data_IF_223403685224
#
_entry.id   IF_223403685224
#
_cell.length_a   1.000
_cell.length_b   1.000
_cell.length_c   1.000
_cell.angle_alpha   90.00
_cell.angle_beta   90.00
_cell.angle_gamma   90.00
#
_symmetry.space_group_name_H-M   'P 1'
#
loop_
_entity.id
_entity.type
_entity.pdbx_description
1 polymer ?
#
# COMPACT_ATOMS: atom_id res chain seq x y z
N UNK A 1 13.31 32.81 -23.86
CA UNK A 1 13.73 32.59 -22.60
C UNK A 1 12.57 31.58 -22.69
N UNK A 2 13.32 29.99 -22.68
CA UNK A 2 12.30 28.82 -22.21
C UNK A 2 12.41 28.93 -20.78
N UNK A 3 11.57 29.05 -20.62
CA UNK A 3 11.12 28.47 -18.69
C UNK A 3 11.49 27.28 -18.64
N UNK A 4 12.92 26.85 -17.62
CA UNK A 4 13.24 25.38 -17.50
C UNK A 4 11.90 24.55 -16.37
N UNK A 5 11.35 23.85 -16.84
CA UNK A 5 10.33 23.42 -16.76
C UNK A 5 10.80 22.46 -15.66
N UNK A 6 10.64 22.82 -14.05
CA UNK A 6 11.88 21.91 -13.58
C UNK A 6 11.01 20.47 -13.16
N UNK A 7 11.97 19.40 -12.51
CA UNK A 7 11.87 18.00 -12.24
C UNK A 7 10.37 17.88 -11.48
N UNK A 8 10.11 18.56 -11.26
CA UNK A 8 8.55 18.31 -10.47
C UNK A 8 7.45 18.82 -11.16
N UNK A 9 7.47 19.24 -12.08
CA UNK A 9 6.34 20.41 -12.85
C UNK A 9 5.01 19.61 -13.35
N UNK A 10 5.08 17.92 -13.28
CA UNK A 10 3.87 17.33 -13.38
C UNK A 10 3.18 16.92 -11.79
N UNK A 11 3.44 17.23 -10.99
CA UNK A 11 2.75 17.04 -9.75
C UNK A 11 2.02 18.46 -9.81
N UNK A 12 0.77 18.40 -9.23
CA UNK A 12 0.18 19.58 -9.09
C UNK A 12 0.46 20.61 -7.63
N UNK A 13 0.16 21.50 -7.41
CA UNK A 13 0.73 21.79 -6.02
C UNK A 13 -0.12 21.80 -5.03
N UNK A 14 0.56 21.53 -3.95
CA UNK A 14 0.04 20.53 -2.65
C UNK A 14 -1.69 21.92 -2.17
N UNK A 15 -2.60 20.96 -2.46
CA UNK A 15 -3.90 21.69 -1.46
C UNK A 15 -3.66 21.46 0.40
N UNK A 16 -4.40 22.24 0.78
CA UNK A 16 -4.96 22.02 2.44
C UNK A 16 -5.57 20.99 2.68
N UNK A 17 -5.28 20.11 3.58
CA UNK A 17 -5.68 18.88 4.06
C UNK A 17 -6.44 18.66 4.77
N UNK A 18 -7.63 18.68 4.79
CA UNK A 18 -8.72 17.95 6.25
C UNK A 18 -8.54 16.48 6.46
N UNK A 19 -8.07 16.05 7.71
CA UNK A 19 -7.74 14.55 8.59
C UNK A 19 -8.98 14.92 9.28
N UNK A 20 -9.87 13.44 9.58
CA UNK A 20 -10.73 13.23 10.65
C UNK A 20 -10.56 11.44 10.86
N UNK A 21 -10.02 11.93 12.23
CA UNK A 21 -9.62 10.91 13.34
C UNK A 21 -10.36 10.70 14.54
N UNK A 22 -10.45 9.47 15.15
CA UNK A 22 -11.30 8.07 14.66
C UNK A 22 -12.42 8.35 14.16
N UNK A 23 -12.76 7.92 12.82
CA UNK A 23 -13.73 7.38 12.39
C UNK A 23 -14.14 6.24 12.58
N UNK A 24 -15.69 5.69 13.52
CA UNK A 24 -15.84 4.21 13.50
C UNK A 24 -16.70 3.51 12.40
N UNK A 25 -16.33 2.74 12.30
CA UNK A 25 -17.72 1.71 11.52
C UNK A 25 -17.36 0.53 11.52
N UNK A 26 -19.14 -0.26 12.62
CA UNK A 26 -19.26 -1.14 12.93
C UNK A 26 -18.41 -2.23 12.44
N UNK A 27 -18.02 -2.90 12.77
CA UNK A 27 -17.89 -4.51 12.91
C UNK A 27 -17.99 -5.42 12.98
N UNK A 28 -19.78 -5.99 12.57
CA UNK A 28 -19.89 -7.10 13.54
C UNK A 28 -18.96 -8.74 13.11
N UNK A 29 -18.85 -9.33 14.08
CA UNK A 29 -17.60 -10.27 14.10
C UNK A 29 -16.44 -10.10 14.48
N UNK A 30 -16.38 -8.92 14.71
CA UNK A 30 -14.43 -8.48 14.95
C UNK A 30 -14.48 -8.25 16.73
N UNK A 31 -13.61 -8.50 17.29
CA UNK A 31 -13.24 -8.05 18.99
C UNK A 31 -13.97 -6.71 19.20
N UNK A 32 -13.35 -6.06 18.03
CA UNK A 32 -14.24 -4.36 18.51
C UNK A 32 -14.30 -3.45 16.82
N UNK A 33 -14.92 -3.20 16.91
CA UNK A 33 -15.05 -1.51 15.69
C UNK A 33 -13.98 -1.58 15.07
N UNK A 34 -13.92 -1.23 13.71
CA UNK A 34 -13.13 -0.47 12.96
C UNK A 34 -12.58 0.71 13.10
N UNK A 35 -11.79 1.04 13.64
CA UNK A 35 -11.67 2.73 13.38
C UNK A 35 -10.69 3.36 12.31
N UNK A 36 -11.21 4.01 11.05
CA UNK A 36 -10.17 4.68 10.43
C UNK A 36 -9.89 6.36 10.73
N UNK A 37 -9.00 6.60 10.25
CA UNK A 37 -8.44 7.76 9.58
C UNK A 37 -8.85 8.40 8.00
N UNK A 38 -9.79 9.51 7.98
CA UNK A 38 -10.69 9.57 6.62
C UNK A 38 -9.56 11.31 6.62
N UNK A 39 -8.50 10.87 5.36
CA UNK A 39 -7.78 12.47 4.57
C UNK A 39 -7.93 12.57 3.57
N UNK A 40 -8.26 14.08 2.99
CA UNK A 40 -8.63 14.11 2.38
C UNK A 40 -8.39 16.15 1.47
N UNK A 41 -8.12 16.36 0.67
CA UNK A 41 -7.91 18.11 -0.15
C UNK A 41 -9.03 18.84 0.75
N UNK A 42 -8.97 19.78 1.08
CA UNK A 42 -9.55 20.62 1.58
C UNK A 42 -11.13 21.10 0.14
N UNK A 43 -10.83 21.03 -1.23
CA UNK A 43 -11.31 20.98 -1.95
C UNK A 43 -11.74 20.21 -3.42
N UNK A 44 -11.85 20.33 -4.18
CA UNK A 44 -12.38 19.18 -5.69
C UNK A 44 -13.25 18.11 -5.39
N UNK A 45 -13.90 17.79 -6.08
CA UNK A 45 -15.15 16.70 -6.58
C UNK A 45 -14.50 15.71 -7.61
N UNK A 46 -15.00 14.54 -7.85
CA UNK A 46 -14.58 12.90 -8.23
C UNK A 46 -13.31 12.57 -7.83
N UNK A 47 -12.97 12.38 -6.78
CA UNK A 47 -11.64 12.46 -6.03
C UNK A 47 -11.71 11.00 -5.90
N UNK A 48 -10.91 9.85 -6.47
CA UNK A 48 -10.30 8.93 -5.81
C UNK A 48 -9.96 8.22 -4.64
N UNK A 49 -10.45 7.34 -4.54
CA UNK A 49 -10.19 6.68 -2.78
C UNK A 49 -9.03 5.50 -2.81
N UNK A 50 -7.89 5.77 -2.03
CA UNK A 50 -7.03 5.17 -2.00
C UNK A 50 -7.06 4.66 -0.09
N UNK A 51 -7.12 3.04 -0.13
CA UNK A 51 -7.16 2.56 0.81
C UNK A 51 -5.67 2.32 1.43
N UNK A 52 -4.90 2.21 2.47
CA UNK A 52 -3.62 2.21 2.98
C UNK A 52 -3.50 1.85 4.33
N UNK A 53 -3.10 0.42 3.89
CA UNK A 53 -2.84 -0.88 5.10
C UNK A 53 -1.10 -0.89 5.67
N UNK A 54 -1.63 -0.63 7.00
CA UNK A 54 -0.59 -0.23 7.70
C UNK A 54 0.83 -1.82 8.18
N UNK A 55 1.85 -1.76 8.28
CA UNK A 55 2.57 -2.80 8.41
C UNK A 55 2.40 -3.31 9.70
N UNK A 56 3.47 -3.51 9.83
CA UNK A 56 3.51 -4.86 10.77
C UNK A 56 4.61 -4.28 11.75
N UNK A 57 4.87 -3.59 13.48
CA UNK A 57 6.02 -2.74 13.73
C UNK A 57 5.82 -3.47 15.55
N UNK A 58 6.74 -3.16 16.44
CA UNK A 58 6.71 -2.69 17.86
C UNK A 58 6.25 -1.94 18.37
N UNK A 59 6.08 -0.73 17.51
CA UNK A 59 5.62 0.86 17.88
C UNK A 59 4.07 0.72 18.10
N UNK A 60 3.68 1.28 19.10
CA UNK A 60 2.02 1.33 19.47
C UNK A 60 1.26 1.73 18.39
N UNK A 61 1.73 2.91 17.22
CA UNK A 61 0.55 3.75 16.56
C UNK A 61 0.94 3.70 15.34
N UNK A 62 2.21 3.33 14.84
CA UNK A 62 3.14 3.22 13.18
C UNK A 62 1.72 2.00 12.35
N UNK A 63 1.78 1.14 13.70
CA UNK A 63 0.96 -0.07 13.01
C UNK A 63 -0.73 0.53 13.23
N UNK A 64 -1.31 1.22 12.93
CA UNK A 64 -2.55 1.40 13.20
C UNK A 64 -2.86 2.43 11.89
N UNK A 65 -4.08 3.49 12.30
CA UNK A 65 -4.50 4.57 11.79
C UNK A 65 -3.58 5.79 11.41
N UNK A 66 -2.27 5.89 12.47
CA UNK A 66 -1.92 6.92 13.05
C UNK A 66 -0.22 7.04 11.97
N UNK A 67 0.24 5.77 11.38
CA UNK A 67 1.09 5.68 10.86
C UNK A 67 0.85 6.53 9.36
N UNK A 68 2.26 5.98 8.53
CA UNK A 68 2.10 6.57 7.05
C UNK A 68 1.76 8.04 7.06
N UNK A 69 1.48 8.70 7.87
CA UNK A 69 1.81 10.21 7.74
C UNK A 69 2.32 10.83 6.57
N UNK A 70 3.90 10.51 6.12
CA UNK A 70 4.31 10.81 5.06
C UNK A 70 3.92 10.58 4.06
N UNK A 71 3.25 9.58 3.51
CA UNK A 71 2.23 9.00 2.07
C UNK A 71 0.64 9.43 2.40
N UNK A 72 -0.03 9.20 3.46
CA UNK A 72 -1.30 9.51 3.71
C UNK A 72 -1.51 11.08 3.11
N UNK A 73 -0.59 12.02 3.77
CA UNK A 73 -0.41 13.36 3.51
C UNK A 73 -0.32 14.06 2.58
N UNK A 74 0.70 13.07 1.57
CA UNK A 74 0.67 13.60 0.72
C UNK A 74 -0.62 13.49 -0.38
N UNK A 75 -0.52 12.06 -0.46
CA UNK A 75 -1.69 11.80 -1.67
C UNK A 75 -2.72 12.64 -1.26
N UNK A 76 -3.39 12.91 -0.15
CA UNK A 76 -4.31 13.49 0.17
C UNK A 76 -4.33 15.34 -0.44
N UNK A 77 -3.05 15.85 -0.27
CA UNK A 77 -2.78 17.01 -0.82
C UNK A 77 -2.78 17.35 -2.16
N UNK A 78 -2.74 16.45 -2.74
CA UNK A 78 -2.50 16.27 -4.18
C UNK A 78 -3.55 15.56 -4.63
N UNK A 79 -4.72 15.47 -4.06
CA UNK A 79 -6.30 15.05 -5.07
C UNK A 79 -6.37 13.72 -4.22
N UNK A 80 -6.38 12.84 -3.73
CA UNK A 80 -6.79 11.50 -3.49
C UNK A 80 -7.90 11.62 -2.25
N UNK A 81 -8.35 10.64 -1.73
CA UNK A 81 -8.82 10.51 -0.58
C UNK A 81 -8.66 9.22 0.29
N UNK A 82 -7.74 9.32 1.18
CA UNK A 82 -6.66 8.03 2.14
C UNK A 82 -7.60 7.88 3.32
N UNK A 83 -7.68 6.90 3.06
CA UNK A 83 -8.66 6.06 4.29
C UNK A 83 -7.74 5.03 4.95
N UNK A 84 -7.33 5.19 6.21
CA UNK A 84 -5.87 4.67 7.24
C UNK A 84 -7.13 3.60 8.24
N UNK A 85 -7.41 2.53 8.00
CA UNK A 85 -7.85 1.30 9.31
C UNK A 85 -6.98 1.39 10.22
N UNK A 86 -7.34 1.09 11.59
CA UNK A 86 -6.16 0.07 12.63
C UNK A 86 -7.11 -1.28 12.52
N UNK A 87 -5.73 -1.76 12.03
CA UNK A 87 -6.29 -3.05 11.86
C UNK A 87 -5.87 -4.28 13.13
N UNK A 88 -6.65 -5.10 13.59
CA UNK A 88 -6.79 -5.92 14.76
C UNK A 88 -4.89 -6.37 15.22
N UNK A 89 -4.03 -6.30 14.72
CA UNK A 89 -2.75 -6.93 15.03
C UNK A 89 -2.05 -5.14 15.30
N UNK A 90 -2.96 -4.12 15.75
CA UNK A 90 -2.07 -2.89 15.96
C UNK A 90 -1.85 -3.39 17.56
N UNK A 91 -1.01 -2.85 18.05
CA UNK A 91 -1.11 -2.15 19.75
C UNK A 91 -1.87 -2.00 20.45
N UNK A 92 -2.26 -0.95 19.92
CA UNK A 92 -3.24 -0.22 20.43
C UNK A 92 -4.57 -0.51 20.77
N UNK A 93 -4.91 -1.66 20.46
CA UNK A 93 -6.31 -2.98 20.35
C UNK A 93 -6.33 -2.99 21.84
N UNK A 94 -4.79 -3.29 22.59
CA UNK A 94 -4.49 -4.34 23.34
C UNK A 94 -5.57 -5.61 22.77
N UNK A 95 -5.55 -6.06 22.18
CA UNK A 95 -6.00 -7.86 21.99
C UNK A 95 -5.28 -8.77 23.06
N UNK A 96 -5.77 -10.04 23.17
CA UNK A 96 -5.54 -10.97 23.63
C UNK A 96 -4.69 -11.81 22.50
N UNK A 97 -3.47 -12.16 22.78
CA UNK A 97 -2.77 -12.87 21.96
C UNK A 97 -3.32 -14.43 21.16
N UNK A 98 -4.23 -15.12 22.31
CA UNK A 98 -5.35 -16.07 21.47
C UNK A 98 -6.41 -15.82 20.90
N UNK A 99 -6.57 -14.27 20.85
CA UNK A 99 -7.78 -13.90 19.80
C UNK A 99 -7.41 -15.02 18.58
N UNK A 100 -8.43 -15.36 18.08
CA UNK A 100 -8.68 -16.08 16.43
C UNK A 100 -7.89 -14.86 15.28
N UNK A 101 -7.03 -15.78 14.79
CA UNK A 101 -6.34 -15.01 13.53
C UNK A 101 -5.32 -14.00 14.00
N UNK A 102 -4.85 -14.21 15.58
CA UNK A 102 -3.48 -13.48 15.79
C UNK A 102 -2.20 -14.34 15.01
N UNK A 103 -1.00 -13.70 15.43
CA UNK A 103 -0.78 -12.16 15.52
C UNK A 103 -1.20 -11.27 14.72
N UNK A 104 -0.86 -11.53 13.30
CA UNK A 104 -0.99 -10.95 12.11
C UNK A 104 -2.61 -10.20 11.58
N UNK A 105 -3.72 -11.46 12.12
CA UNK A 105 -5.15 -10.92 11.59
C UNK A 105 -4.93 -10.97 9.80
N UNK A 106 -4.10 -11.85 9.60
CA UNK A 106 -4.15 -11.48 7.76
C UNK A 106 -5.34 -11.63 6.89
N UNK A 107 -6.32 -12.45 7.95
CA UNK A 107 -7.95 -12.91 6.87
C UNK A 107 -8.67 -10.94 7.15
N UNK A 108 -8.84 -10.70 8.32
CA UNK A 108 -9.27 -10.24 8.85
C UNK A 108 -8.31 -8.42 8.23
N UNK A 109 -7.65 -8.22 8.31
CA UNK A 109 -6.87 -7.47 7.31
C UNK A 109 -7.09 -7.01 6.16
N UNK A 110 -7.74 -7.67 5.22
CA UNK A 110 -7.97 -7.34 3.64
C UNK A 110 -9.69 -7.23 4.09
N UNK A 111 -10.26 -8.24 5.02
CA UNK A 111 -11.78 -7.62 4.83
C UNK A 111 -12.34 -6.51 5.97
N UNK A 112 -10.95 -5.63 6.47
CA UNK A 112 -11.04 -4.70 6.91
C UNK A 112 -11.07 -3.44 5.50
N UNK A 113 -10.63 -3.81 4.76
CA UNK A 113 -10.44 -2.72 3.75
C UNK A 113 -11.99 -3.14 2.84
N UNK A 114 -12.50 -4.05 2.81
CA UNK A 114 -13.57 -4.57 1.99
C UNK A 114 -14.77 -3.64 2.92
N UNK A 115 -14.57 -3.46 3.77
CA UNK A 115 -15.68 -2.75 5.30
C UNK A 115 -15.63 -1.79 4.89
N UNK A 116 -14.44 -0.95 5.21
CA UNK A 116 -14.19 0.01 4.80
C UNK A 116 -14.61 0.98 3.23
N UNK A 117 -15.09 0.24 2.26
CA UNK A 117 -15.75 0.35 0.85
C UNK A 117 -17.08 -0.05 1.28
N UNK A 118 -17.69 -1.16 1.60
CA UNK A 118 -18.71 -1.08 2.19
C UNK A 118 -19.52 -0.01 2.73
N UNK A 119 -18.45 0.69 3.78
CA UNK A 119 -18.91 1.87 4.64
C UNK A 119 -18.52 3.15 4.10
N UNK A 120 -18.38 3.48 2.98
CA UNK A 120 -18.01 4.56 2.71
C UNK A 120 -19.14 5.84 2.39
N UNK A 121 -20.55 5.03 2.89
CA UNK A 121 -21.76 6.33 3.12
C UNK A 121 -21.56 6.73 4.61
N UNK A 122 -21.48 5.87 5.24
CA UNK A 122 -20.99 6.08 6.57
C UNK A 122 -20.04 7.38 7.05
N UNK A 123 -18.72 7.14 6.34
CA UNK A 123 -17.70 7.63 6.04
C UNK A 123 -17.80 8.77 5.55
N UNK A 124 -18.85 9.40 4.67
CA UNK A 124 -19.42 10.64 3.99
C UNK A 124 -20.42 11.20 5.03
N UNK A 125 -21.17 10.62 5.51
CA UNK A 125 -21.74 11.10 6.69
C UNK A 125 -21.57 11.67 7.65
N UNK A 126 -20.26 10.79 8.04
CA UNK A 126 -19.14 11.28 9.72
C UNK A 126 -18.15 12.10 8.96
N UNK A 127 -17.56 12.51 7.87
CA UNK A 127 -17.15 13.64 7.24
C UNK A 127 -17.73 14.76 6.65
N UNK A 128 -18.99 15.22 6.80
CA UNK A 128 -19.77 16.32 6.01
C UNK A 128 -18.90 17.35 4.80
N UNK A 129 -17.83 17.11 5.18
CA UNK A 129 -16.86 17.61 3.67
C UNK A 129 -16.28 17.03 2.72
N UNK A 130 -16.91 15.81 3.20
CA UNK A 130 -16.20 14.56 2.20
C UNK A 130 -17.79 14.56 1.58
N UNK A 131 -18.85 15.26 1.57
CA UNK A 131 -20.23 14.08 0.69
C UNK A 131 -20.55 14.68 -0.33
N UNK A 132 -20.66 13.91 -1.59
CA UNK A 132 -20.61 13.86 -3.02
C UNK A 132 -18.85 14.13 -3.32
N UNK A 133 -18.52 14.04 -2.89
CA UNK A 133 -17.03 14.16 -3.23
C UNK A 133 -16.18 13.03 -3.99
N UNK A 134 -16.55 12.04 -3.46
CA UNK A 134 -16.15 10.55 -3.64
C UNK A 134 -15.90 10.10 -5.22
N UNK A 135 -14.97 9.61 -5.99
CA UNK A 135 -15.10 8.95 -6.90
C UNK A 135 -15.00 7.32 -7.11
N UNK A 136 -15.93 6.35 -6.53
CA UNK A 136 -16.20 5.39 -6.17
C UNK A 136 -15.44 4.48 -7.14
N UNK A 137 -16.03 4.85 -8.62
CA UNK A 137 -15.43 3.95 -9.50
C UNK A 137 -13.86 4.04 -9.97
N UNK A 138 -13.11 4.93 -8.80
CA UNK A 138 -11.67 5.07 -8.91
C UNK A 138 -11.25 4.44 -7.81
N UNK A 139 -10.96 3.18 -7.33
CA UNK A 139 -10.29 2.93 -5.87
C UNK A 139 -9.15 2.34 -6.03
N UNK A 140 -8.02 2.41 -5.18
CA UNK A 140 -6.34 1.79 -5.25
C UNK A 140 -6.74 1.17 -3.57
N UNK A 141 -5.85 0.51 -3.78
CA UNK A 141 -5.15 0.08 -2.18
C UNK A 141 -3.76 0.08 -2.33
N UNK A 142 -3.25 0.97 -1.41
CA UNK A 142 -1.79 0.77 -0.89
C UNK A 142 -1.53 -0.06 0.42
N UNK A 143 0.06 -0.52 0.12
CA UNK A 143 0.38 -0.87 1.85
C UNK A 143 1.93 -1.31 2.15
N UNK A 144 2.20 -1.40 3.35
CA UNK A 144 3.87 -1.60 3.26
C UNK A 144 3.98 -2.36 4.19
N UNK A 145 5.03 -3.59 3.96
CA UNK A 145 4.79 -4.46 4.68
C UNK A 145 3.72 -5.30 4.70
N UNK A 146 3.88 -5.93 5.77
CA UNK A 146 2.29 -6.27 6.24
C UNK A 146 1.13 -5.98 5.47
N UNK A 147 0.58 -4.31 5.44
CA UNK A 147 0.10 -4.29 4.51
C UNK A 147 0.29 -4.38 3.17
N UNK A 148 1.44 -4.33 2.56
CA UNK A 148 1.91 -4.47 0.92
C UNK A 148 0.97 -6.42 0.99
N UNK A 149 1.80 -7.46 1.98
CA UNK A 149 0.53 -8.54 1.39
C UNK A 149 -0.83 -8.17 1.71
N UNK A 150 -1.53 -7.37 2.65
CA UNK A 150 -3.03 -7.11 2.77
C UNK A 150 -3.40 -6.82 1.47
N UNK A 151 -2.97 -5.42 0.46
CA UNK A 151 -3.14 -5.08 -0.57
C UNK A 151 -2.77 -6.05 -1.63
N UNK A 152 -1.71 -6.96 -1.58
CA UNK A 152 -1.78 -8.47 -2.73
C UNK A 152 -2.80 -9.10 -2.58
N UNK A 153 -3.14 -9.32 -1.58
CA UNK A 153 -4.13 -10.38 -1.54
C UNK A 153 -5.55 -9.67 -2.18
N UNK A 154 -5.76 -8.37 -1.87
CA UNK A 154 -6.95 -7.91 -2.77
C UNK A 154 -6.65 -7.20 -4.03
N UNK A 155 -5.43 -7.41 -4.55
CA UNK A 155 -5.27 -7.52 -6.06
C UNK A 155 -5.18 -8.70 -6.34
N UNK A 156 -5.19 -10.16 -5.86
CA UNK A 156 -5.56 -11.17 -6.35
C UNK A 156 -4.92 -12.20 -6.25
N UNK A 157 -3.34 -11.62 -5.43
CA UNK A 157 -2.82 -12.93 -4.98
C UNK A 157 -3.79 -13.96 -4.01
N UNK A 158 -2.83 -15.43 -3.81
CA UNK A 158 -3.59 -16.28 -2.97
C UNK A 158 -2.79 -16.77 -2.02
N UNK A 159 -3.59 -17.53 -1.30
CA UNK A 159 -2.82 -18.33 -0.46
C UNK A 159 -3.79 -20.01 0.25
N UNK A 160 -3.18 -20.83 0.79
CA UNK A 160 -4.17 -21.65 2.07
C UNK A 160 -4.28 -21.46 3.04
N UNK A 161 -5.09 -21.43 3.36
CA UNK A 161 -5.41 -21.00 4.63
C UNK A 161 -4.68 -22.07 5.19
N UNK A 162 -3.82 -21.74 6.87
CA UNK A 162 -3.37 -22.96 7.52
C UNK A 162 -4.21 -23.51 8.61
N UNK A 163 -5.36 -22.86 8.36
CA UNK A 163 -6.68 -23.58 9.41
C UNK A 163 -7.32 -24.91 9.28
N UNK A 164 -7.43 -24.48 7.67
CA UNK A 164 -8.72 -25.79 7.03
C UNK A 164 -8.23 -26.07 5.71
N UNK A 165 -6.81 -25.49 4.87
CA UNK A 165 -6.26 -25.53 4.10
C UNK A 165 -6.92 -25.89 3.00
N UNK A 166 -7.83 -24.70 3.03
CA UNK A 166 -8.55 -24.50 1.31
C UNK A 166 -7.97 -22.88 1.13
N UNK A 167 -7.91 -23.16 -0.45
CA UNK A 167 -7.27 -21.77 -1.18
C UNK A 167 -8.08 -20.81 -0.67
N UNK A 168 -7.56 -19.45 -0.41
CA UNK A 168 -8.09 -18.46 -0.21
C UNK A 168 -8.09 -17.07 -1.18
N UNK A 169 -9.11 -16.79 -1.65
CA UNK A 169 -8.99 -15.47 -2.72
C UNK A 169 -9.90 -14.56 -2.14
N UNK A 170 -9.17 -13.38 -1.76
CA UNK A 170 -9.57 -11.97 -1.09
C UNK A 170 -9.68 -10.78 -2.03
N UNK A 171 -9.44 -11.13 -3.21
CA UNK A 171 -9.87 -10.46 -4.15
C UNK A 171 -10.84 -9.25 -4.28
N UNK A 172 -10.72 -7.92 -4.22
CA UNK A 172 -11.78 -7.05 -4.08
C UNK A 172 -11.73 -6.43 -5.44
N UNK A 173 -13.00 -6.45 -6.22
CA UNK A 173 -13.14 -6.54 -7.72
C UNK A 173 -14.01 -4.48 -7.88
N UNK A 174 -13.41 -3.88 -6.71
CA UNK A 174 -14.06 -2.28 -6.61
C UNK A 174 -12.58 -1.79 -6.83
N UNK A 175 -11.39 -2.36 -6.41
CA UNK A 175 -10.06 -1.86 -6.74
C UNK A 175 -9.50 -2.21 -7.85
N UNK A 176 -9.37 -1.01 -9.02
CA UNK A 176 -8.93 -1.31 -9.78
C UNK A 176 -6.71 -0.74 -10.26
N UNK A 177 -6.76 -0.54 -8.97
CA UNK A 177 -5.05 -0.24 -8.94
C UNK A 177 -4.35 -0.42 -7.61
N UNK A 178 -3.19 -1.02 -7.63
CA UNK A 178 -2.04 -1.45 -6.33
C UNK A 178 -1.00 -0.61 -6.24
N UNK A 179 -0.77 -0.38 -5.01
CA UNK A 179 0.63 0.40 -5.11
C UNK A 179 1.38 -0.84 -3.07
N UNK A 180 2.39 -1.28 -3.57
CA UNK A 180 3.07 -2.18 -2.76
C UNK A 180 3.88 -1.82 -2.26
N UNK A 181 4.62 -1.65 -1.38
CA UNK A 181 5.60 -1.18 -0.51
C UNK A 181 6.20 -1.78 0.85
N UNK A 182 7.79 -2.49 0.00
CA UNK A 182 8.55 -3.47 0.56
C UNK A 182 7.46 -4.68 1.09
N UNK A 183 6.50 -4.70 0.21
CA UNK A 183 5.55 -6.39 0.59
C UNK A 183 6.46 -7.74 0.15
N UNK A 184 5.75 -8.43 1.11
CA UNK A 184 6.48 -9.85 1.43
C UNK A 184 6.02 -10.60 0.16
N UNK A 185 6.91 -11.35 0.02
CA UNK A 185 7.07 -12.03 -1.74
C UNK A 185 6.35 -13.47 -1.83
N UNK A 186 6.63 -14.44 -2.56
CA UNK A 186 6.26 -15.98 -2.69
C UNK A 186 6.71 -16.50 -1.47
N UNK A 187 5.61 -17.55 -1.46
CA UNK A 187 6.05 -18.10 0.00
C UNK A 187 7.29 -19.39 -0.31
N UNK A 188 6.74 -20.68 0.70
CA UNK A 188 7.63 -21.80 0.21
C UNK A 188 9.05 -21.75 0.38
N UNK A 189 10.32 -22.27 -0.61
CA UNK A 189 11.54 -21.98 -0.49
C UNK A 189 12.06 -20.63 -0.33
N UNK A 190 11.53 -19.74 -0.27
CA UNK A 190 11.56 -18.26 -0.30
C UNK A 190 11.99 -17.82 1.32
N UNK A 191 11.23 -18.48 1.80
CA UNK A 191 10.69 -18.45 3.26
C UNK A 191 11.65 -18.94 4.64
N UNK A 192 12.24 -17.94 5.63
CA UNK A 192 12.76 -18.35 6.54
C UNK A 192 12.18 -19.22 7.59
N UNK A 193 12.64 -20.43 8.00
CA UNK A 193 12.07 -21.16 8.95
C UNK A 193 11.47 -20.75 10.09
N UNK A 194 11.74 -19.90 10.20
CA UNK A 194 11.37 -18.86 11.63
C UNK A 194 9.47 -18.42 11.19
N UNK A 195 9.91 -18.45 9.54
CA UNK A 195 8.70 -17.39 9.44
C UNK A 195 7.73 -18.31 9.17
N UNK A 196 8.34 -19.37 8.20
CA UNK A 196 7.36 -20.66 8.03
C UNK A 196 7.07 -21.37 9.28
N UNK A 197 7.53 -21.12 10.34
CA UNK A 197 6.98 -22.20 11.53
C UNK A 197 6.06 -20.82 12.33
N UNK A 198 6.32 -19.54 12.59
CA UNK A 198 5.50 -18.69 13.13
C UNK A 198 4.33 -17.84 12.31
N UNK A 199 4.34 -17.80 11.06
CA UNK A 199 3.76 -17.14 10.34
C UNK A 199 3.14 -18.30 8.70
N UNK A 200 2.40 -18.95 9.15
CA UNK A 200 2.56 -20.37 8.24
C UNK A 200 1.40 -20.01 7.27
N UNK A 201 1.08 -18.84 7.14
CA UNK A 201 -0.12 -18.07 5.96
C UNK A 201 0.75 -17.60 5.05
N UNK A 202 2.05 -17.29 5.22
CA UNK A 202 3.06 -16.89 4.21
C UNK A 202 3.30 -18.32 3.49
N UNK A 203 2.93 -19.03 3.92
CA UNK A 203 3.97 -20.52 3.18
C UNK A 203 3.50 -20.46 1.75
N UNK A 204 2.31 -20.37 1.74
CA UNK A 204 1.34 -20.53 0.26
C UNK A 204 1.13 -19.40 -0.38
N UNK A 205 1.47 -18.29 -0.76
CA UNK A 205 1.94 -17.00 -0.72
C UNK A 205 2.13 -17.41 -2.14
N UNK A 206 0.77 -16.77 -3.48
CA UNK A 206 1.08 -17.13 -5.07
C UNK A 206 0.61 -15.77 -5.07
N UNK A 207 1.42 -15.56 -6.74
CA UNK A 207 1.00 -14.28 -7.36
C UNK A 207 0.67 -14.36 -8.58
N UNK A 208 0.43 -15.92 -9.15
CA UNK A 208 0.28 -16.58 -10.30
C UNK A 208 -1.39 -15.87 -10.55
N UNK A 209 -2.16 -15.26 -9.90
CA UNK A 209 -3.62 -14.87 -10.05
C UNK A 209 -3.75 -13.67 -9.68
N UNK A 210 -2.97 -13.15 -9.29
CA UNK A 210 -2.60 -11.04 -8.82
C UNK A 210 -2.81 -10.51 -10.37
N UNK A 211 -3.72 -10.04 -10.78
CA UNK A 211 -3.78 -9.77 -12.38
C UNK A 211 -4.29 -8.12 -12.40
N UNK A 212 -5.05 -7.44 -11.09
CA UNK A 212 -5.04 -6.16 -10.97
C UNK A 212 -3.71 -5.13 -11.53
N UNK A 213 -3.41 -3.80 -12.01
CA UNK A 213 -2.82 -3.38 -12.24
C UNK A 213 -1.68 -2.90 -10.62
N UNK A 214 -0.46 -2.85 -10.29
CA UNK A 214 -0.06 -2.34 -9.58
C UNK A 214 1.95 -1.80 -9.63
N UNK A 215 2.17 -1.24 -8.90
CA UNK A 215 3.09 -0.55 -8.69
C UNK A 215 3.71 -1.44 -7.62
N UNK A 216 4.92 -2.10 -7.53
CA UNK A 216 5.41 -2.79 -6.54
C UNK A 216 7.08 -1.87 -6.08
N UNK A 217 7.02 -1.55 -5.39
CA UNK A 217 7.93 -0.84 -4.49
C UNK A 217 9.34 -1.63 -3.67
N UNK A 218 10.39 -1.59 -4.43
CA UNK A 218 11.11 -2.44 -3.39
C UNK A 218 12.95 -1.68 -3.29
N UNK A 219 12.80 -1.72 -1.72
CA UNK A 219 14.47 -1.29 -1.48
C UNK A 219 15.30 -2.59 -1.75
N UNK A 220 16.99 -2.23 -2.41
CA UNK A 220 17.56 -3.12 -2.88
C UNK A 220 18.61 -3.56 -1.62
N UNK A 221 18.39 -2.66 -0.56
CA UNK A 221 18.96 -3.17 0.97
C UNK A 221 18.22 -3.73 2.01
N UNK A 222 16.92 -4.06 1.35
CA UNK A 222 15.74 -4.72 2.40
C UNK A 222 15.68 -6.54 2.62
N UNK A 223 16.74 -6.27 3.70
CA UNK A 223 17.20 -8.08 3.53
C UNK A 223 16.04 -8.90 4.10
N UNK A 224 15.02 -8.21 5.11
CA UNK A 224 14.54 -9.01 5.65
C UNK A 224 14.59 -10.79 5.68
N UNK A 225 15.74 -10.90 6.46
CA UNK A 225 16.42 -12.21 6.86
C UNK A 225 15.29 -12.80 7.79
N UNK A 226 14.87 -11.98 8.85
CA UNK A 226 14.07 -12.75 9.72
C UNK A 226 12.56 -13.39 8.44
N UNK A 227 12.30 -12.93 7.62
CA UNK A 227 10.88 -13.37 6.88
C UNK A 227 11.61 -14.30 6.00
N UNK A 228 12.85 -14.07 5.02
CA UNK A 228 13.09 -14.72 4.05
C UNK A 228 14.51 -14.79 3.80
N UNK A 229 15.03 -15.89 2.92
CA UNK A 229 16.69 -16.72 2.48
C UNK A 229 16.88 -15.94 1.19
N UNK A 230 15.89 -15.76 0.53
CA UNK A 230 16.14 -15.16 -0.85
C UNK A 230 16.48 -13.46 -0.77
N UNK A 231 16.82 -13.01 0.44
CA UNK A 231 17.09 -11.90 -0.02
C UNK A 231 16.19 -10.72 -0.80
N UNK A 232 16.92 -9.07 -0.77
CA UNK A 232 15.92 -8.28 -0.85
C UNK A 232 15.19 -8.10 -2.28
N UNK A 233 15.37 -9.14 -3.29
CA UNK A 233 14.70 -9.53 -4.66
C UNK A 233 13.13 -9.66 -4.18
N UNK A 234 13.40 -10.41 -3.39
CA UNK A 234 12.45 -10.95 -2.66
C UNK A 234 10.94 -10.09 -2.72
N UNK A 235 11.55 -9.00 -2.39
CA UNK A 235 9.95 -7.93 -2.62
C UNK A 235 9.83 -7.75 -3.95
N UNK A 236 10.76 -7.98 -4.92
CA UNK A 236 10.44 -7.90 -6.51
C UNK A 236 9.24 -8.54 -6.90
N UNK A 237 8.89 -9.85 -5.72
CA UNK A 237 8.29 -11.26 -6.78
C UNK A 237 6.62 -11.27 -6.89
N UNK A 238 6.07 -9.62 -6.22
CA UNK A 238 4.71 -9.62 -6.53
C UNK A 238 4.80 -8.62 -8.18
N UNK A 239 5.90 -8.50 -8.74
CA UNK A 239 6.28 -7.58 -10.10
C UNK A 239 6.75 -8.98 -11.06
N UNK A 240 7.27 -9.75 -10.46
CA UNK A 240 7.87 -10.55 -11.28
C UNK A 240 6.86 -12.33 -11.57
N UNK A 241 5.96 -12.29 -11.00
CA UNK A 241 5.31 -13.62 -10.91
C UNK A 241 4.17 -13.44 -10.98
N UNK A 242 3.35 -12.16 -11.10
CA UNK A 242 1.93 -11.55 -11.32
C UNK A 242 1.97 -11.66 -13.05
N UNK A 243 1.13 -12.03 -13.40
CA UNK A 243 0.49 -11.97 -15.08
C UNK A 243 -0.06 -10.82 -15.11
N UNK A 244 -0.42 -9.84 -14.75
CA UNK A 244 -1.04 -8.64 -15.30
C UNK A 244 -0.10 -7.29 -15.03
N UNK A 245 -0.45 -6.21 -15.57
CA UNK A 245 0.20 -4.77 -15.75
C UNK A 245 1.13 -4.91 -14.41
N UNK A 246 2.10 -4.47 -14.52
CA UNK A 246 3.61 -4.41 -12.92
C UNK A 246 4.30 -3.22 -13.75
N UNK A 247 4.72 -2.58 -12.87
CA UNK A 247 5.65 -1.59 -12.52
C UNK A 247 6.33 -2.21 -11.14
N UNK A 248 7.82 -1.88 -11.51
CA UNK A 248 8.59 -2.29 -10.53
C UNK A 248 9.50 -0.88 -10.20
N UNK A 249 9.31 -0.29 -8.99
CA UNK A 249 10.40 0.96 -8.65
C UNK A 249 11.41 0.22 -7.49
N UNK A 250 12.72 -0.15 -7.97
CA UNK A 250 14.08 -0.15 -6.87
C UNK A 250 14.55 0.46 -6.98
N UNK A 251 14.34 1.02 -5.00
CA UNK A 251 15.13 1.83 -4.65
C UNK A 251 16.08 1.89 -4.10
N UNK A 252 17.37 2.27 -4.49
CA UNK A 252 19.05 2.42 -4.01
C UNK A 252 18.98 2.63 -2.98
N UNK A 253 20.03 1.39 -2.17
CA UNK A 253 20.00 2.17 -0.76
C UNK A 253 19.19 2.08 0.50
N UNK A 254 18.28 1.58 -0.22
CA UNK A 254 16.51 1.50 0.58
C UNK A 254 16.59 0.42 1.34
N UNK A 255 15.99 0.48 3.02
CA UNK A 255 15.89 -0.64 3.49
C UNK A 255 14.76 -1.05 3.46
N UNK A 256 13.96 -1.92 4.98
CA UNK A 256 12.86 -1.92 5.04
C UNK A 256 11.83 -0.76 4.97
N UNK A 257 12.51 0.32 5.72
CA UNK A 257 11.54 2.17 6.14
C UNK A 257 11.76 2.74 4.72
N UNK A 258 11.99 2.07 3.40
CA UNK A 258 11.97 2.87 1.95
C UNK A 258 11.94 4.68 2.94
N UNK A 259 13.23 4.47 3.74
CA UNK A 259 13.67 6.32 4.03
C UNK A 259 12.50 6.97 5.00
N UNK A 260 11.78 5.98 5.62
CA UNK A 260 11.06 6.37 7.19
C UNK A 260 9.36 6.76 6.52
N UNK A 261 8.66 5.61 5.61
CA UNK A 261 7.78 5.88 5.06
C UNK A 261 6.56 5.73 6.11
N UNK A 262 6.74 5.21 7.03
CA UNK A 262 6.06 4.41 8.03
C UNK A 262 5.76 5.87 9.15
N UNK A 263 6.49 7.22 8.90
CA UNK A 263 6.48 7.99 9.91
C UNK A 263 7.57 9.03 9.91
N UNK A 264 7.17 10.51 10.24
CA UNK A 264 8.24 11.09 10.45
C UNK A 264 9.04 11.33 11.64
N UNK A 265 10.40 11.40 11.52
CA UNK A 265 11.64 11.32 12.50
C UNK A 265 11.02 10.24 13.00
N UNK A 266 11.22 9.11 12.81
CA UNK A 266 10.60 7.43 13.56
C UNK A 266 11.62 6.86 13.64
N UNK A 267 12.34 6.84 15.04
CA UNK A 267 13.49 6.33 15.61
C UNK A 267 13.64 5.24 14.78
N UNK A 268 12.82 4.20 14.87
CA UNK A 268 12.54 3.03 14.29
C UNK A 268 12.89 2.61 12.69
N UNK A 269 13.30 4.02 11.81
CA UNK A 269 13.73 4.30 10.55
C UNK A 269 15.05 3.88 11.13
N UNK A 270 15.41 2.68 10.15
CA UNK A 270 17.19 2.60 9.76
C UNK A 270 17.80 3.07 9.04
N UNK A 271 17.10 3.25 7.67
CA UNK A 271 17.72 3.97 6.56
C UNK A 271 16.92 5.62 6.49
N UNK A 272 16.50 6.46 7.30
CA UNK A 272 15.74 8.05 7.28
C UNK A 272 16.52 8.71 6.12
N UNK A 273 15.77 8.72 5.51
CA UNK A 273 15.65 9.64 4.00
C UNK A 273 14.72 10.21 3.52
N UNK A 274 15.14 12.04 4.42
CA UNK A 274 13.75 12.61 3.51
C UNK A 274 13.51 13.06 1.85
N UNK A 275 14.74 12.67 1.17
CA UNK A 275 14.95 12.80 -0.22
C UNK A 275 14.04 11.63 -0.93
N UNK A 276 14.33 9.86 -0.60
CA UNK A 276 13.68 9.20 -0.95
C UNK A 276 12.53 9.12 -0.62
N UNK A 277 11.87 9.32 0.76
CA UNK A 277 10.34 9.63 0.88
C UNK A 277 9.77 10.50 -0.60
N UNK A 278 10.15 11.33 -0.46
CA UNK A 278 10.01 12.64 -1.48
C UNK A 278 9.73 11.69 -2.83
N UNK A 279 10.80 10.89 -3.26
CA UNK A 279 10.62 10.28 -4.85
C UNK A 279 9.60 9.36 -4.35
N UNK A 280 9.66 8.56 -3.39
CA UNK A 280 8.58 7.62 -2.93
C UNK A 280 7.08 8.21 -3.39
N UNK A 281 6.70 9.52 -2.69
CA UNK A 281 5.80 10.09 -2.56
C UNK A 281 5.41 10.28 -3.96
N UNK A 282 6.23 10.67 -4.83
CA UNK A 282 5.90 11.87 -6.19
C UNK A 282 5.42 10.43 -7.03
N UNK A 283 6.77 9.25 -7.42
CA UNK A 283 6.33 8.44 -8.08
C UNK A 283 4.99 7.65 -7.85
N UNK A 284 4.64 7.26 -6.34
CA UNK A 284 3.59 6.40 -5.96
C UNK A 284 2.27 6.67 -6.37
N UNK A 285 2.10 8.57 -6.03
CA UNK A 285 1.47 9.53 -6.67
C UNK A 285 0.95 9.88 -7.86
N UNK A 286 1.85 9.78 -8.94
CA UNK A 286 2.24 9.42 -10.55
C UNK A 286 1.32 8.36 -11.19
N UNK A 287 2.14 7.37 -10.74
CA UNK A 287 1.17 6.11 -10.97
C UNK A 287 0.01 5.91 -10.26
N UNK A 288 -0.48 6.35 -9.30
CA UNK A 288 -1.99 6.32 -8.95
C UNK A 288 -2.85 6.96 -9.61
N UNK A 289 -2.17 8.12 -10.16
CA UNK A 289 -2.90 9.21 -10.54
C UNK A 289 -3.58 8.53 -12.20
N UNK A 290 -2.41 7.74 -13.19
CA UNK A 290 -2.10 7.76 -14.16
C UNK A 290 -3.21 6.19 -14.54
N UNK A 291 -3.29 5.37 -13.48
CA UNK A 291 -3.59 3.91 -13.19
C UNK A 291 -5.18 4.62 -13.11
N UNK A 292 -5.68 5.33 -12.69
CA UNK A 292 -7.30 5.52 -12.15
C UNK A 292 -7.59 6.93 -13.39
N UNK A 293 -6.88 7.72 -13.50
CA UNK A 293 -7.31 8.67 -14.72
C UNK A 293 -6.62 8.26 -16.08
N UNK A 294 -7.32 6.97 -17.02
CA UNK A 294 -6.74 6.31 -18.06
C UNK A 294 -6.10 8.29 -18.85
N UNK A 295 -4.97 8.00 -19.70
CA UNK A 295 -4.61 9.09 -20.49
C UNK A 295 -4.05 10.03 -19.53
N UNK A 296 -3.86 10.21 -18.57
CA UNK A 296 -2.69 11.09 -17.60
C UNK A 296 -1.27 11.09 -17.58
N UNK A 297 -1.01 11.96 -17.81
CA UNK A 297 0.39 11.67 -18.08
C UNK A 297 1.83 11.81 -17.16
N UNK A 298 1.30 12.09 -15.57
CA UNK A 298 1.85 11.74 -14.84
C UNK A 298 3.14 10.80 -14.51
N UNK A 299 2.65 9.56 -14.83
CA UNK A 299 3.97 8.73 -14.57
C UNK A 299 4.64 8.47 -15.62
N UNK A 300 4.68 9.17 -16.72
CA UNK A 300 5.18 8.54 -18.01
C UNK A 300 6.24 9.96 -17.39
N UNK A 301 5.85 11.38 -16.87
CA UNK A 301 6.98 12.16 -16.49
C UNK A 301 7.89 11.94 -15.32
N UNK A 302 6.71 11.36 -14.88
CA UNK A 302 7.47 10.80 -12.90
C UNK A 302 9.02 9.89 -13.39
N UNK A 303 8.93 9.14 -14.91
CA UNK A 303 9.60 8.07 -14.96
C UNK A 303 10.95 9.02 -15.78
N UNK A 304 10.47 9.62 -16.64
CA UNK A 304 10.91 10.62 -17.38
C UNK A 304 12.19 11.28 -16.51
N UNK A 305 11.46 12.06 -15.90
CA UNK A 305 12.21 12.77 -14.38
C UNK A 305 13.11 12.06 -13.55
N UNK A 306 13.14 10.56 -13.24
CA UNK A 306 13.61 9.59 -12.52
C UNK A 306 15.04 9.57 -13.32
N UNK A 307 14.46 8.93 -14.77
CA UNK A 307 15.75 8.43 -15.37
C UNK A 307 16.84 9.74 -15.89
N UNK A 308 16.47 11.07 -15.57
CA UNK A 308 17.21 12.14 -16.42
C UNK A 308 17.55 12.59 -15.30
N UNK A 309 17.74 12.39 -14.29
CA UNK A 309 18.19 13.27 -13.22
C UNK A 309 19.57 12.80 -13.13
N UNK A 310 20.50 13.38 -12.71
CA UNK A 310 21.61 13.40 -11.87
C UNK A 310 22.34 12.63 -10.75
N UNK A 311 22.01 12.12 -9.91
CA UNK A 311 21.80 10.89 -9.07
C UNK A 311 20.21 10.34 -8.53
N UNK A 312 19.81 9.31 -9.42
CA UNK A 312 18.52 8.51 -9.09
C UNK A 312 18.45 8.05 -7.98
N UNK A 313 17.24 8.38 -7.56
CA UNK A 313 16.96 7.08 -6.02
C UNK A 313 16.82 6.11 -6.36
N UNK A 314 16.45 5.51 -7.83
CA UNK A 314 16.04 3.84 -8.08
C UNK A 314 15.80 4.38 -9.63
N UNK A 315 15.28 2.71 -9.75
CA UNK A 315 15.24 2.84 -11.02
C UNK A 315 13.72 2.08 -11.39
N UNK A 316 13.16 2.63 -12.57
CA UNK A 316 11.55 1.91 -12.65
C UNK A 316 11.74 0.82 -13.84
N UNK A 317 11.22 -0.41 -13.96
CA UNK A 317 10.86 -1.23 -14.62
C UNK A 317 9.04 -1.73 -14.81
N UNK A 318 8.72 -1.94 -16.16
CA UNK A 318 7.37 -2.00 -16.30
C UNK A 318 7.03 -3.37 -17.29
N UNK A 319 6.21 -4.08 -17.28
CA UNK A 319 5.75 -5.17 -18.02
C UNK A 319 4.22 -5.17 -18.12
N UNK A 320 3.08 -5.41 -19.69
CA UNK A 320 1.97 -5.07 -20.18
C UNK A 320 1.54 -6.79 -20.13
N UNK A 321 -0.15 -6.69 -19.71
CA UNK A 321 -0.26 -8.39 -19.51
C UNK A 321 0.09 -8.73 -20.77
N UNK A 322 0.58 -10.19 -20.68
CA UNK A 322 0.89 -10.60 -21.69
C UNK A 322 -0.54 -10.80 -22.97
N UNK A 323 -0.27 -10.42 -24.21
CA UNK A 323 -1.34 -10.37 -25.19
C UNK A 323 -2.39 -11.61 -24.93
N UNK A 324 -3.53 -11.89 -24.96
CA UNK A 324 -4.38 -13.49 -25.14
C UNK A 324 -3.64 -13.89 -26.36
N UNK A 325 -3.19 -14.55 -26.46
CA UNK A 325 -3.40 -15.70 -27.65
C UNK A 325 -3.79 -15.88 -28.76
N UNK A 326 -4.12 -15.18 -29.62
CA UNK A 326 -5.52 -16.03 -30.75
C UNK A 326 -6.25 -17.14 -30.96
#
# INVERSE_FOLDING_TARGET
MSAQTHPTDFVPPAAPVLSVAPVVLPAPGRPVDLRVRVSAPVTGTGLPVILLSHGQGYSNHLSSLNGYAPLATYWAAHGFVVIQPTHLSSRTLALDPGTPGAPLFWRSRAEDMTRVLDGLDLLEKAVPQLSGRLDRSRVAVAGHSMGGHTASLLLGARLTDPDDGTEVDLTEPRIGAGVLLAAPGRGGDALSESAAENMPFFLSTDFSRMTTPALVVAGDRDDSAHLTVSGPEWHADPYSLSPGPKSLLTLFGAEHGLGGVAGYDVAETTDEDPGRVAAVQRLTWAYLRSTLYPGDPAWQAARDALDSGPDPQGRVESKQAPRPRP
#
